data_IF_985822665285
#
_entry.id   IF_985822665285
#
_cell.length_a   1.000
_cell.length_b   1.000
_cell.length_c   1.000
_cell.angle_alpha   90.00
_cell.angle_beta   90.00
_cell.angle_gamma   90.00
#
_symmetry.space_group_name_H-M   'P 1'
#
loop_
_entity.id
_entity.type
_entity.pdbx_description
1 polymer ?
#
# COMPACT_ATOMS: atom_id res chain seq x y z
N UNK A 1 18.82 74.05 17.54
CA UNK A 1 19.55 72.81 17.32
C UNK A 1 17.92 71.69 18.16
N UNK A 2 17.11 72.23 19.15
CA UNK A 2 16.00 71.37 19.62
C UNK A 2 15.04 70.79 18.14
N UNK A 3 14.61 71.74 17.39
CA UNK A 3 13.79 71.60 16.99
C UNK A 3 14.15 70.13 15.43
N UNK A 4 15.13 70.00 15.35
CA UNK A 4 15.69 69.24 14.54
C UNK A 4 16.20 67.52 14.72
N UNK A 5 15.77 67.77 16.18
CA UNK A 5 16.18 65.95 16.74
C UNK A 5 14.72 65.78 16.96
N UNK A 6 13.35 66.42 17.65
CA UNK A 6 12.37 66.40 17.62
C UNK A 6 11.64 66.06 16.35
N UNK A 7 12.08 66.47 14.91
CA UNK A 7 11.74 65.91 13.55
C UNK A 7 12.28 64.67 13.51
N UNK A 8 13.45 64.27 13.73
CA UNK A 8 13.86 63.04 13.36
C UNK A 8 13.26 61.76 14.61
N UNK A 9 13.03 62.09 15.74
CA UNK A 9 12.24 61.26 16.67
C UNK A 9 10.94 61.19 16.06
N UNK A 10 10.30 62.35 15.90
CA UNK A 10 9.01 61.89 15.04
C UNK A 10 9.01 60.70 14.00
N UNK A 11 9.85 61.22 12.68
CA UNK A 11 9.86 60.55 11.77
C UNK A 11 10.05 58.95 12.05
N UNK A 12 10.99 58.36 13.30
CA UNK A 12 11.22 56.99 13.48
C UNK A 12 10.48 55.91 14.10
N UNK A 13 9.62 57.20 14.79
CA UNK A 13 8.20 56.71 15.41
C UNK A 13 7.48 56.25 14.29
N UNK A 14 6.88 56.92 13.31
CA UNK A 14 6.16 57.16 11.92
C UNK A 14 6.76 55.37 11.76
N UNK A 15 8.01 55.04 10.84
CA UNK A 15 9.06 54.26 10.52
C UNK A 15 7.92 53.04 11.41
N UNK A 16 8.43 52.79 12.68
CA UNK A 16 8.68 51.92 13.69
C UNK A 16 7.15 51.30 13.59
N UNK A 17 6.16 52.36 13.52
CA UNK A 17 4.48 51.54 13.81
C UNK A 17 4.03 51.43 12.38
N UNK A 18 4.84 51.88 10.79
CA UNK A 18 4.31 51.58 10.15
C UNK A 18 4.76 49.73 9.65
N UNK A 19 5.74 49.56 10.30
CA UNK A 19 6.59 48.37 9.91
C UNK A 19 5.82 47.61 10.82
N UNK A 20 5.25 48.05 11.80
CA UNK A 20 4.42 46.90 12.95
C UNK A 20 3.10 46.72 12.53
N UNK A 21 3.08 47.96 11.63
CA UNK A 21 1.59 47.41 10.83
C UNK A 21 1.67 46.52 9.66
N UNK A 22 2.33 46.69 9.24
CA UNK A 22 2.79 45.69 7.89
C UNK A 22 3.32 44.44 8.53
N UNK A 23 4.00 44.00 9.84
CA UNK A 23 3.57 43.01 10.03
C UNK A 23 2.62 42.32 10.19
N UNK A 24 2.04 43.16 11.46
CA UNK A 24 0.29 42.66 11.28
C UNK A 24 -0.45 42.53 10.59
N UNK A 25 -0.27 43.20 9.16
CA UNK A 25 -1.61 43.03 8.15
C UNK A 25 -0.74 41.64 7.69
N UNK A 26 1.00 41.05 7.34
CA UNK A 26 1.29 39.98 7.00
C UNK A 26 0.98 38.72 8.20
N UNK A 27 0.33 38.84 9.04
CA UNK A 27 0.42 37.79 9.49
C UNK A 27 -1.02 37.31 9.84
N UNK A 28 -2.29 38.97 9.60
CA UNK A 28 -3.14 38.39 9.64
C UNK A 28 -3.68 37.95 8.52
N UNK A 29 -3.79 38.08 6.88
CA UNK A 29 -3.45 38.17 5.96
C UNK A 29 -2.94 36.33 5.57
N UNK A 30 -1.61 35.87 6.41
CA UNK A 30 -1.61 34.85 5.98
C UNK A 30 -2.01 33.75 7.19
N UNK A 31 -2.80 34.32 8.17
CA UNK A 31 -3.79 33.11 8.77
C UNK A 31 -5.08 32.91 8.13
N UNK A 32 -5.26 33.57 7.11
CA UNK A 32 -6.65 32.97 6.10
C UNK A 32 -6.60 32.05 5.92
N UNK A 33 -5.34 30.88 5.37
CA UNK A 33 -5.04 29.98 4.82
C UNK A 33 -5.62 28.76 5.75
N UNK A 34 -5.73 27.61 4.40
CA UNK A 34 -6.70 26.33 5.01
C UNK A 34 -5.06 25.58 4.57
N UNK A 35 -4.91 24.04 5.04
CA UNK A 35 -4.25 23.18 5.44
C UNK A 35 -5.04 22.13 4.86
N UNK A 36 -4.78 21.25 3.95
CA UNK A 36 -5.84 20.00 3.64
C UNK A 36 -4.46 19.15 3.92
N UNK A 37 -4.56 18.18 5.02
CA UNK A 37 -3.78 17.01 5.62
C UNK A 37 -4.50 15.87 5.74
N UNK A 38 -4.47 14.10 5.55
CA UNK A 38 -5.19 13.07 5.90
C UNK A 38 -3.96 12.11 5.31
N UNK A 39 -4.26 10.97 5.71
CA UNK A 39 -3.83 9.45 5.26
C UNK A 39 -4.49 9.24 4.09
N UNK A 40 -3.59 8.45 3.56
CA UNK A 40 -3.92 7.43 2.31
C UNK A 40 -2.76 5.99 2.44
N UNK A 41 -4.04 5.28 1.89
CA UNK A 41 -3.58 3.71 2.09
C UNK A 41 -4.29 2.83 0.71
N UNK A 42 -3.63 1.79 0.49
CA UNK A 42 -4.26 0.95 -0.49
C UNK A 42 -5.64 0.06 0.36
N UNK A 43 -6.40 -0.21 -0.25
CA UNK A 43 -7.62 -0.05 0.01
C UNK A 43 -7.79 -2.11 0.84
N UNK A 44 -6.95 -2.75 -0.25
CA UNK A 44 -6.78 -4.34 0.07
C UNK A 44 -5.71 -4.27 1.51
N UNK A 45 -4.49 -3.96 1.27
CA UNK A 45 -3.56 -3.81 2.09
C UNK A 45 -3.34 -3.09 3.06
N UNK A 46 -3.63 -2.45 3.40
CA UNK A 46 -3.83 -1.15 3.98
C UNK A 46 -2.25 -0.80 4.21
N UNK A 47 -1.32 -0.51 3.11
CA UNK A 47 0.13 -0.20 3.15
C UNK A 47 0.15 0.95 2.55
N UNK A 48 1.33 1.82 2.39
CA UNK A 48 1.30 2.69 1.78
C UNK A 48 1.49 2.52 0.41
N UNK A 49 0.82 3.58 -0.40
CA UNK A 49 0.78 3.67 -1.88
C UNK A 49 1.95 4.64 -2.65
N UNK A 50 2.43 3.94 -3.45
CA UNK A 50 4.03 4.33 -3.77
C UNK A 50 3.36 4.90 -4.88
N UNK A 51 4.24 6.75 -5.10
CA UNK A 51 3.91 6.99 -5.73
C UNK A 51 3.39 8.04 -5.87
N UNK A 52 2.28 8.25 -5.00
CA UNK A 52 1.10 8.97 -5.07
C UNK A 52 1.29 10.36 -5.39
N UNK A 53 0.72 10.73 -6.12
CA UNK A 53 0.16 12.37 -6.29
C UNK A 53 -0.86 12.37 -5.95
N UNK A 54 -0.95 13.71 -5.17
CA UNK A 54 -2.59 14.73 -4.60
C UNK A 54 -2.23 16.14 -5.51
N UNK A 55 -3.46 15.93 -6.26
CA UNK A 55 -3.63 18.10 -6.80
C UNK A 55 -4.76 18.64 -6.63
N UNK A 56 -4.81 19.81 -6.30
CA UNK A 56 -5.44 20.44 -5.80
C UNK A 56 -5.31 21.94 -6.13
N UNK A 57 -6.40 22.37 -7.23
CA UNK A 57 -6.03 23.70 -8.15
C UNK A 57 -4.93 23.90 -8.32
N UNK A 58 -4.12 22.93 -9.45
CA UNK A 58 -2.48 23.48 -9.73
C UNK A 58 -1.65 23.52 -8.54
N UNK A 59 -1.62 22.93 -7.06
CA UNK A 59 -1.02 22.18 -6.34
C UNK A 59 -1.37 21.02 -6.04
N UNK A 60 0.36 20.57 -5.72
CA UNK A 60 0.40 19.10 -5.81
C UNK A 60 2.22 18.62 -4.69
N UNK A 61 1.55 18.02 -4.27
CA UNK A 61 2.45 17.01 -3.62
C UNK A 61 2.49 15.48 -4.15
N UNK A 62 3.66 15.15 -3.97
CA UNK A 62 3.90 13.53 -4.40
C UNK A 62 4.58 12.65 -3.23
N UNK A 63 4.56 11.61 -2.98
CA UNK A 63 4.49 10.70 -1.47
C UNK A 63 5.08 9.53 -2.18
N UNK A 64 6.30 9.80 -2.01
CA UNK A 64 7.12 8.40 -2.47
C UNK A 64 6.98 6.73 -1.63
N UNK A 65 6.51 6.98 -0.22
CA UNK A 65 6.36 6.21 0.86
C UNK A 65 6.01 6.54 2.24
N UNK A 66 4.73 7.51 1.96
CA UNK A 66 4.34 7.74 3.21
C UNK A 66 3.24 7.70 3.12
N UNK A 67 2.01 7.10 4.49
CA UNK A 67 0.98 7.23 4.44
C UNK A 67 0.12 8.93 4.51
N UNK A 68 1.18 9.51 5.05
CA UNK A 68 0.58 10.86 5.27
C UNK A 68 1.23 11.88 4.68
N UNK A 69 -0.20 12.85 4.45
CA UNK A 69 0.45 13.90 3.33
C UNK A 69 -0.44 14.93 4.02
N UNK A 70 0.49 16.60 3.24
CA UNK A 70 0.24 17.86 3.68
C UNK A 70 -0.30 18.74 2.94
N UNK A 71 -0.59 19.52 2.03
CA UNK A 71 -0.81 20.61 1.26
C UNK A 71 -1.00 21.88 2.27
N UNK A 72 -0.28 23.12 2.29
CA UNK A 72 -0.82 23.87 2.77
C UNK A 72 -1.08 25.38 2.02
N UNK A 73 -1.18 26.13 2.98
CA UNK A 73 -1.38 27.91 2.09
C UNK A 73 -2.83 27.38 1.14
N UNK A 74 -3.64 27.17 0.98
CA UNK A 74 -4.62 27.04 0.53
C UNK A 74 -6.11 27.97 0.69
N UNK A 75 -6.25 28.56 -0.13
CA UNK A 75 -7.49 29.73 0.01
C UNK A 75 -8.44 29.04 0.61
N UNK A 76 -9.78 29.24 1.99
CA UNK A 76 -10.79 28.43 1.39
C UNK A 76 -11.73 28.38 0.41
N UNK A 77 -12.05 27.59 0.22
CA UNK A 77 -13.18 27.63 -1.29
C UNK A 77 -13.32 26.20 -1.59
N UNK A 78 -14.66 25.70 -2.19
CA UNK A 78 -14.19 24.38 -3.33
C UNK A 78 -13.00 24.47 -4.47
N UNK A 79 -13.39 23.02 -4.10
CA UNK A 79 -11.75 22.30 -4.76
C UNK A 79 -11.85 20.81 -5.30
N UNK A 80 -11.12 20.75 -6.73
CA UNK A 80 -11.96 18.92 -7.06
C UNK A 80 -10.01 18.29 -6.57
N UNK A 81 -10.31 17.77 -5.29
CA UNK A 81 -9.02 16.69 -5.47
C UNK A 81 -8.91 15.42 -6.34
N UNK A 82 -7.62 15.36 -6.31
CA UNK A 82 -7.31 14.16 -6.74
C UNK A 82 -6.41 14.01 -6.68
N UNK A 83 -6.26 12.36 -6.60
CA UNK A 83 -4.97 11.37 -6.51
C UNK A 83 -4.61 10.39 -7.68
N UNK A 84 -3.82 10.14 -7.33
CA UNK A 84 -3.37 9.71 -9.26
C UNK A 84 -1.72 8.64 -8.33
N UNK A 85 -1.99 7.53 -8.57
CA UNK A 85 -0.34 6.40 -8.47
C UNK A 85 -0.71 5.87 -9.78
N UNK A 86 0.83 5.13 -9.76
CA UNK A 86 0.43 4.19 -11.12
C UNK A 86 -0.08 3.06 -10.29
N UNK A 87 -1.08 1.93 -11.29
CA UNK A 87 -1.77 1.07 -11.25
C UNK A 87 -3.11 1.03 -10.21
N UNK A 88 -3.11 1.96 -9.82
CA UNK A 88 -4.34 2.53 -9.34
C UNK A 88 -5.72 2.84 -9.50
N UNK A 89 -6.79 3.42 -9.44
CA UNK A 89 -8.18 4.09 -9.94
C UNK A 89 -7.72 5.44 -9.59
N UNK A 90 -8.03 6.11 -10.32
CA UNK A 90 -7.78 7.63 -10.16
C UNK A 90 -9.15 8.02 -9.29
N UNK A 91 -8.90 8.56 -8.07
CA UNK A 91 -9.38 9.51 -6.89
C UNK A 91 -10.09 11.15 -7.72
N UNK A 92 -11.17 11.49 -7.95
CA UNK A 92 -11.75 12.67 -7.86
C UNK A 92 -12.74 13.21 -7.04
N UNK A 93 -12.93 14.28 -6.16
CA UNK A 93 -13.85 13.97 -5.45
C UNK A 93 -13.86 15.96 -5.56
N UNK A 94 -15.10 16.61 -4.83
CA UNK A 94 -14.92 17.73 -4.43
C UNK A 94 -14.88 17.76 -3.05
N UNK A 95 -14.04 18.90 -2.62
CA UNK A 95 -13.99 19.23 -1.11
C UNK A 95 -13.46 20.93 -1.06
N UNK A 96 -14.57 21.15 0.02
CA UNK A 96 -14.48 22.22 0.48
C UNK A 96 -13.77 22.52 1.58
N UNK A 97 -12.41 23.72 1.23
CA UNK A 97 -11.45 23.75 1.89
C UNK A 97 -12.03 25.08 3.00
N UNK A 98 -11.63 24.84 4.47
CA UNK A 98 -12.00 26.26 5.64
C UNK A 98 -10.62 26.43 5.95
N UNK A 99 -10.84 27.41 6.62
CA UNK A 99 -9.89 28.30 7.34
C UNK A 99 -9.15 27.13 8.68
N UNK A 100 -8.01 27.26 8.36
CA UNK A 100 -7.40 26.19 9.30
C UNK A 100 -7.19 25.40 8.71
N UNK A 101 -6.97 23.49 9.92
CA UNK A 101 -6.58 22.24 9.13
C UNK A 101 -8.19 21.64 8.94
N UNK A 102 -7.79 21.11 7.73
CA UNK A 102 -8.56 20.29 7.05
C UNK A 102 -8.14 18.78 6.77
N UNK A 103 -8.69 17.96 7.41
CA UNK A 103 -8.45 16.21 7.07
C UNK A 103 -9.49 15.47 6.08
N UNK A 104 -8.21 14.86 5.83
CA UNK A 104 -9.58 14.32 4.39
C UNK A 104 -8.22 12.69 4.00
N UNK A 105 -8.84 11.84 4.74
CA UNK A 105 -8.00 10.61 4.68
C UNK A 105 -8.70 9.43 3.58
N UNK A 106 -8.26 9.05 2.70
CA UNK A 106 -9.24 8.17 1.45
C UNK A 106 -7.98 6.75 1.12
N UNK A 107 -9.18 5.78 1.10
CA UNK A 107 -7.93 4.56 0.29
C UNK A 107 -8.18 4.21 -1.49
N UNK A 108 -6.83 4.11 -1.77
CA UNK A 108 -6.82 4.07 -3.22
C UNK A 108 -7.02 2.63 -3.53
N UNK A 109 -7.95 2.52 -4.09
CA UNK A 109 -8.61 1.03 -5.03
C UNK A 109 -6.98 0.93 -6.28
N UNK A 110 -6.35 -0.37 -5.91
CA UNK A 110 -5.83 -1.12 -7.17
C UNK A 110 -7.00 -1.26 -8.51
N UNK A 111 -6.23 -0.87 -9.60
CA UNK A 111 -6.98 -1.37 -10.92
C UNK A 111 -6.99 -2.79 -11.39
N UNK A 112 -7.75 -3.23 -11.73
CA UNK A 112 -8.30 -4.91 -11.82
C UNK A 112 -6.70 -5.28 -12.99
N UNK A 113 -6.42 -6.57 -12.72
CA UNK A 113 -5.86 -7.79 -13.65
C UNK A 113 -6.13 -7.61 -14.80
N UNK A 114 -6.24 -7.25 -16.25
CA UNK A 114 -7.25 -8.06 -17.45
C UNK A 114 -6.48 -9.03 -17.43
N UNK A 115 -7.78 -9.77 -17.76
CA UNK A 115 -8.40 -11.29 -18.20
C UNK A 115 -7.74 -12.25 -17.50
N UNK A 116 -7.60 -11.55 -15.74
CA UNK A 116 -7.68 -12.63 -14.56
C UNK A 116 -8.84 -13.19 -14.42
N UNK A 117 -9.27 -14.78 -14.35
CA UNK A 117 -9.84 -15.64 -14.05
C UNK A 117 -9.28 -16.90 -13.12
N UNK A 118 -8.36 -16.38 -12.59
CA UNK A 118 -7.64 -17.89 -11.36
C UNK A 118 -6.55 -17.98 -11.59
N UNK A 119 -6.00 -18.63 -10.83
CA UNK A 119 -4.72 -18.68 -10.31
C UNK A 119 -4.02 -19.86 -10.05
N UNK A 120 -2.74 -20.14 -10.62
CA UNK A 120 -2.43 -21.32 -10.10
C UNK A 120 -1.13 -21.25 -8.98
N UNK A 121 -1.35 -22.45 -8.36
CA UNK A 121 -0.32 -22.39 -6.73
C UNK A 121 1.29 -23.71 -7.03
N UNK A 122 2.28 -22.95 -7.06
CA UNK A 122 3.12 -23.68 -6.62
C UNK A 122 3.95 -23.34 -5.37
N UNK A 123 4.56 -25.15 -4.69
CA UNK A 123 5.46 -24.48 -3.69
C UNK A 123 6.61 -25.47 -3.73
N UNK A 124 7.63 -24.99 -3.17
CA UNK A 124 8.92 -25.62 -2.82
C UNK A 124 9.88 -25.39 -2.06
N UNK A 125 10.27 -26.67 -1.10
CA UNK A 125 10.95 -26.38 0.36
C UNK A 125 12.05 -25.79 0.25
N UNK A 126 12.79 -24.61 0.67
CA UNK A 126 13.99 -23.64 0.59
C UNK A 126 14.76 -23.65 1.60
N UNK A 127 15.58 -23.35 1.87
CA UNK A 127 16.60 -23.35 3.15
C UNK A 127 15.91 -21.88 4.12
N UNK A 128 14.82 -21.79 3.64
CA UNK A 128 14.12 -20.12 4.25
C UNK A 128 12.87 -20.80 5.06
N UNK A 129 12.06 -21.92 4.11
CA UNK A 129 10.89 -22.24 4.68
C UNK A 129 9.84 -22.74 2.71
N UNK A 130 8.53 -22.70 2.89
CA UNK A 130 8.08 -23.37 1.86
C UNK A 130 7.74 -22.23 1.24
N UNK A 131 8.53 -22.13 0.30
CA UNK A 131 8.21 -20.81 -0.71
C UNK A 131 7.12 -21.50 -1.63
N UNK A 132 6.31 -20.38 -1.86
CA UNK A 132 5.13 -20.49 -2.94
C UNK A 132 4.96 -19.71 -3.69
N UNK A 133 4.65 -19.56 -4.69
CA UNK A 133 4.71 -19.26 -6.82
C UNK A 133 2.75 -19.77 -6.91
N UNK A 134 2.85 -17.90 -7.21
CA UNK A 134 1.31 -17.68 -7.69
C UNK A 134 1.34 -17.27 -9.37
N UNK A 135 0.79 -17.92 -9.93
CA UNK A 135 0.55 -17.62 -11.32
C UNK A 135 -0.51 -17.20 -11.56
N UNK A 136 -0.90 -16.13 -12.56
CA UNK A 136 -2.26 -15.96 -12.89
C UNK A 136 -2.53 -16.53 -14.30
N UNK A 137 -3.81 -17.03 -14.18
CA UNK A 137 -4.24 -17.42 -15.47
C UNK A 137 -5.66 -16.30 -16.32
N UNK A 138 -5.52 -16.90 -17.49
CA UNK A 138 -6.98 -16.38 -18.09
C UNK A 138 -8.02 -17.55 -17.85
N UNK A 139 -9.55 -16.85 -18.92
CA UNK A 139 -10.40 -17.78 -18.80
C UNK A 139 -10.09 -19.28 -19.74
N UNK A 140 -8.95 -19.15 -20.56
CA UNK A 140 -8.53 -20.22 -21.49
C UNK A 140 -7.47 -20.87 -20.65
N UNK A 141 -7.07 -20.48 -19.57
CA UNK A 141 -6.23 -21.20 -18.52
C UNK A 141 -4.59 -20.85 -19.02
N UNK A 142 -4.42 -19.84 -19.90
CA UNK A 142 -3.23 -19.27 -20.28
C UNK A 142 -2.74 -18.84 -19.39
N UNK A 143 -1.35 -18.55 -18.78
CA UNK A 143 -0.30 -17.66 -17.79
C UNK A 143 -0.70 -16.16 -18.03
N UNK A 144 -0.53 -15.45 -17.03
CA UNK A 144 -1.09 -13.94 -17.88
C UNK A 144 0.66 -13.58 -16.93
N UNK A 145 1.24 -12.48 -17.56
CA UNK A 145 2.73 -12.22 -17.62
C UNK A 145 2.81 -10.97 -17.68
N UNK A 146 2.03 -10.07 -18.42
CA UNK A 146 1.92 -8.70 -18.67
C UNK A 146 0.99 -7.94 -17.47
N UNK A 147 1.62 -7.67 -16.28
CA UNK A 147 0.83 -6.75 -15.33
C UNK A 147 1.58 -6.55 -13.96
N UNK A 148 1.36 -5.44 -13.33
CA UNK A 148 2.24 -4.67 -12.43
C UNK A 148 2.53 -5.40 -11.07
N UNK A 149 3.53 -5.10 -10.13
CA UNK A 149 3.09 -4.88 -8.96
C UNK A 149 1.79 -4.33 -8.37
N UNK A 150 1.21 -4.94 -8.33
CA UNK A 150 -0.17 -4.74 -7.46
C UNK A 150 -0.22 -5.20 -6.09
N UNK A 151 -0.90 -4.39 -5.32
CA UNK A 151 -1.49 -4.71 -3.66
C UNK A 151 -2.15 -6.04 -4.02
N UNK A 152 -1.89 -7.20 -3.64
CA UNK A 152 -2.18 -8.44 -2.94
C UNK A 152 -2.08 -8.57 -2.13
N UNK A 153 -3.41 -9.34 -1.45
CA UNK A 153 -3.21 -9.97 0.02
C UNK A 153 -3.62 -12.17 -0.35
N UNK A 154 -2.63 -12.16 0.59
CA UNK A 154 -2.57 -13.77 0.77
C UNK A 154 -3.20 -14.43 1.68
N UNK A 155 -3.89 -15.32 2.48
CA UNK A 155 -3.63 -16.06 3.32
C UNK A 155 -3.64 -17.42 3.00
N UNK A 156 -3.17 -18.56 3.85
CA UNK A 156 -2.61 -19.66 3.39
C UNK A 156 -3.20 -20.83 5.03
N UNK A 157 -3.80 -21.75 4.43
CA UNK A 157 -3.83 -22.87 5.00
C UNK A 157 -2.58 -24.11 5.27
N UNK A 158 -1.70 -24.82 5.61
CA UNK A 158 -0.90 -25.66 6.03
C UNK A 158 -1.43 -26.32 6.61
N UNK A 159 -1.87 -27.76 6.35
CA UNK A 159 -2.30 -29.53 6.58
C UNK A 159 -0.68 -30.60 6.62
N UNK A 160 -1.04 -31.28 7.43
CA UNK A 160 -0.29 -32.33 6.86
C UNK A 160 -1.06 -33.15 6.09
N UNK A 161 -0.62 -34.34 5.22
CA UNK A 161 -1.42 -34.81 4.34
C UNK A 161 -1.46 -36.15 4.77
N UNK A 162 -2.57 -36.46 5.50
CA UNK A 162 -3.20 -37.99 6.28
C UNK A 162 -3.42 -38.94 5.19
N UNK A 163 -2.98 -40.19 4.99
CA UNK A 163 -3.24 -40.90 3.72
C UNK A 163 -2.34 -40.96 2.63
N UNK A 164 -2.84 -41.84 1.86
CA UNK A 164 -1.99 -41.93 0.56
C UNK A 164 -2.36 -40.99 -0.54
N UNK A 165 -1.84 -41.23 -1.70
CA UNK A 165 -1.36 -40.34 -2.90
C UNK A 165 -2.49 -40.22 -3.68
N UNK A 166 -3.29 -41.54 -3.73
CA UNK A 166 -4.45 -41.58 -4.04
C UNK A 166 -5.95 -41.24 -3.48
N UNK A 167 -5.64 -40.98 -1.81
CA UNK A 167 -6.44 -40.91 -1.05
C UNK A 167 -6.08 -40.48 0.17
N UNK A 168 -5.73 -39.31 0.34
CA UNK A 168 -5.64 -38.57 1.57
C UNK A 168 -6.85 -37.50 2.03
N UNK A 169 -6.57 -37.22 3.20
CA UNK A 169 -7.39 -35.76 4.21
C UNK A 169 -6.75 -34.90 4.77
N UNK A 170 -7.33 -34.00 5.38
CA UNK A 170 -6.27 -33.22 5.84
C UNK A 170 -6.25 -33.67 7.33
N UNK A 171 -5.00 -33.43 7.87
CA UNK A 171 -4.74 -33.66 9.06
C UNK A 171 -3.84 -32.51 9.61
N UNK A 172 -3.25 -32.89 10.74
CA UNK A 172 -3.26 -31.54 11.66
C UNK A 172 -2.57 -30.78 11.14
N UNK A 173 -3.34 -29.42 11.24
CA UNK A 173 -3.05 -27.73 11.14
C UNK A 173 -1.94 -27.51 11.53
N UNK A 174 -0.68 -27.11 10.44
CA UNK A 174 0.70 -26.83 10.50
C UNK A 174 0.31 -25.29 10.32
N UNK A 175 -0.51 -24.72 9.43
CA UNK A 175 -0.12 -22.83 9.53
C UNK A 175 -1.54 -22.22 8.87
N UNK A 176 -1.51 -21.13 10.03
CA UNK A 176 -3.23 -20.75 9.21
C UNK A 176 -2.93 -18.99 9.55
N UNK A 177 -3.09 -18.47 8.20
CA UNK A 177 -3.13 -16.89 8.73
C UNK A 177 -2.52 -16.42 7.42
N UNK A 178 -2.11 -14.98 7.41
CA UNK A 178 -1.78 -14.18 6.38
C UNK A 178 -0.42 -14.22 5.86
N UNK A 179 0.02 -14.54 4.66
CA UNK A 179 1.25 -14.36 4.06
C UNK A 179 1.81 -13.57 3.50
N UNK A 180 2.99 -13.00 4.16
CA UNK A 180 3.88 -12.05 3.17
C UNK A 180 3.53 -12.36 1.52
N UNK A 181 3.30 -11.34 0.82
CA UNK A 181 3.64 -11.55 -1.03
C UNK A 181 4.38 -10.77 -1.45
N UNK A 182 5.73 -11.22 -1.79
CA UNK A 182 6.70 -10.32 -2.41
C UNK A 182 6.94 -10.36 -4.16
N UNK A 183 7.32 -9.33 -4.43
CA UNK A 183 7.34 -9.16 -6.04
C UNK A 183 8.62 -9.76 -6.73
N UNK A 184 8.98 -10.63 -7.51
CA UNK A 184 10.09 -10.84 -7.85
C UNK A 184 9.93 -10.48 -9.86
N UNK A 185 10.64 -9.51 -9.73
CA UNK A 185 10.36 -8.94 -11.57
C UNK A 185 11.37 -9.70 -12.15
N UNK A 186 12.19 -10.65 -11.82
CA UNK A 186 13.11 -11.83 -12.73
C UNK A 186 12.33 -12.90 -13.17
N UNK A 187 11.32 -13.71 -12.67
CA UNK A 187 10.25 -14.24 -12.57
C UNK A 187 9.53 -13.94 -13.86
N UNK A 188 9.16 -14.80 -14.96
CA UNK A 188 8.22 -14.58 -16.43
C UNK A 188 6.85 -14.36 -15.48
N UNK A 189 6.44 -15.87 -15.12
CA UNK A 189 5.37 -16.09 -14.89
C UNK A 189 4.64 -15.81 -13.20
N UNK A 190 5.98 -16.53 -12.38
CA UNK A 190 5.60 -16.55 -10.79
C UNK A 190 6.61 -15.28 -10.34
N UNK A 191 5.74 -13.84 -10.50
CA UNK A 191 6.13 -12.70 -9.99
C UNK A 191 5.39 -12.65 -8.82
N UNK A 192 4.55 -13.28 -8.20
CA UNK A 192 4.12 -12.78 -7.31
C UNK A 192 4.26 -14.63 -6.28
N UNK A 193 5.45 -13.96 -4.96
CA UNK A 193 5.85 -14.86 -3.99
C UNK A 193 5.45 -14.85 -2.73
N UNK A 194 5.24 -16.07 -1.83
CA UNK A 194 5.63 -15.77 -0.20
C UNK A 194 6.29 -16.56 0.38
N UNK A 195 6.49 -16.82 1.41
CA UNK A 195 7.46 -18.00 2.12
C UNK A 195 6.70 -17.97 3.49
N UNK A 196 6.68 -19.44 3.75
CA UNK A 196 6.34 -19.99 5.14
C UNK A 196 7.59 -20.53 5.74
N UNK A 197 7.84 -19.54 6.42
CA UNK A 197 9.18 -19.89 7.41
C UNK A 197 9.28 -21.28 8.30
N UNK A 198 10.42 -21.76 8.16
CA UNK A 198 9.97 -23.49 8.86
C UNK A 198 10.57 -23.01 10.71
N UNK A 199 10.69 -21.97 10.99
CA UNK A 199 10.35 -21.92 12.45
C UNK A 199 9.13 -21.53 12.76
N UNK A 200 7.79 -21.86 12.36
CA UNK A 200 6.89 -21.19 12.54
C UNK A 200 6.26 -22.58 12.10
N UNK A 201 6.93 -23.34 11.45
CA UNK A 201 5.97 -24.97 11.51
C UNK A 201 6.28 -25.68 12.52
N UNK A 202 5.21 -26.43 13.29
CA UNK A 202 5.98 -27.57 14.06
C UNK A 202 5.73 -28.95 13.57
N UNK A 203 6.72 -29.65 12.60
CA UNK A 203 6.99 -30.74 12.15
C UNK A 203 7.49 -31.75 12.32
N UNK A 204 6.63 -32.73 12.36
CA UNK A 204 7.29 -34.35 12.68
C UNK A 204 8.21 -34.64 11.71
N UNK A 205 9.39 -34.81 11.50
CA UNK A 205 9.85 -34.78 9.98
C UNK A 205 10.07 -36.29 10.00
N UNK A 206 10.12 -37.18 10.76
CA UNK A 206 10.46 -38.70 10.63
C UNK A 206 8.87 -39.32 10.10
N UNK A 207 7.88 -38.40 10.19
CA UNK A 207 6.18 -38.75 10.22
C UNK A 207 5.88 -37.91 9.16
N UNK A 208 5.73 -36.78 8.93
CA UNK A 208 5.11 -35.67 7.98
C UNK A 208 5.99 -35.24 7.10
N UNK A 209 6.16 -35.82 5.92
CA UNK A 209 6.98 -35.64 4.33
C UNK A 209 5.96 -34.65 3.52
N UNK A 210 4.59 -34.77 4.08
CA UNK A 210 3.96 -33.85 2.79
C UNK A 210 2.47 -33.28 3.63
N UNK A 211 2.38 -32.15 2.52
CA UNK A 211 1.20 -31.37 3.20
C UNK A 211 0.51 -31.00 1.85
N UNK A 212 -0.82 -30.57 2.36
CA UNK A 212 -1.82 -29.83 2.08
C UNK A 212 -1.95 -28.67 2.31
N UNK A 213 -1.99 -27.53 1.08
CA UNK A 213 -2.20 -26.06 1.19
C UNK A 213 -3.35 -25.35 0.58
N UNK A 214 -4.22 -24.40 1.67
CA UNK A 214 -4.95 -23.65 0.36
C UNK A 214 -5.09 -22.38 0.94
N UNK A 215 -4.85 -21.76 -0.47
CA UNK A 215 -4.62 -20.38 -0.17
C UNK A 215 -5.49 -19.11 -1.05
N UNK A 216 -5.65 -18.56 -0.57
CA UNK A 216 -6.50 -17.63 -0.83
C UNK A 216 -6.02 -16.03 -1.09
N UNK A 217 -6.32 -15.85 -2.56
CA UNK A 217 -5.27 -15.04 -2.89
C UNK A 217 -6.31 -13.61 -3.59
N UNK A 218 -6.87 -12.65 -2.68
CA UNK A 218 -7.16 -11.60 -2.75
C UNK A 218 -6.79 -10.50 -3.77
N UNK A 219 -7.46 -9.90 -4.69
CA UNK A 219 -6.82 -8.61 -5.78
C UNK A 219 -8.09 -7.77 -6.27
N UNK A 220 -7.49 -6.68 -6.32
CA UNK A 220 -8.79 -5.37 -6.89
C UNK A 220 -10.01 -6.01 -7.50
N UNK A 221 -10.08 -7.25 -8.31
CA UNK A 221 -11.11 -7.64 -8.45
C UNK A 221 -11.67 -8.91 -7.77
N UNK A 222 -11.27 -9.25 -7.17
CA UNK A 222 -11.92 -10.37 -6.53
C UNK A 222 -11.25 -11.49 -5.69
N UNK A 223 -11.46 -12.61 -5.23
CA UNK A 223 -10.79 -13.26 -4.68
C UNK A 223 -11.01 -14.74 -5.26
N UNK A 224 -9.37 -15.40 -5.00
CA UNK A 224 -9.08 -16.64 -6.18
C UNK A 224 -8.34 -17.33 -5.23
N UNK A 225 -8.92 -18.74 -5.38
CA UNK A 225 -8.60 -19.82 -4.38
C UNK A 225 -7.93 -20.99 -5.35
N UNK A 226 -6.59 -21.66 -4.67
CA UNK A 226 -6.19 -22.71 -5.25
C UNK A 226 -5.73 -23.74 -3.79
N UNK A 227 -5.19 -25.10 -4.35
CA UNK A 227 -5.28 -25.93 -3.47
C UNK A 227 -3.35 -26.89 -3.97
N UNK A 228 -2.86 -26.90 -3.05
CA UNK A 228 -1.55 -27.13 -3.64
C UNK A 228 -1.44 -28.47 -2.95
N UNK A 229 -2.02 -29.96 -3.37
CA UNK A 229 -2.16 -31.24 -2.57
C UNK A 229 -0.82 -31.71 -2.11
N UNK A 230 0.32 -31.74 -3.04
CA UNK A 230 1.48 -32.12 -2.64
C UNK A 230 2.40 -31.22 -2.35
N UNK A 231 2.34 -30.52 -0.63
CA UNK A 231 3.74 -29.51 -0.53
C UNK A 231 4.59 -30.27 0.32
N UNK A 232 6.31 -30.45 0.17
CA UNK A 232 7.31 -30.68 0.61
C UNK A 232 7.46 -30.08 2.12
N UNK A 233 7.15 -30.84 2.95
CA UNK A 233 7.46 -30.53 4.36
C UNK A 233 8.93 -30.86 4.61
N UNK A 234 10.09 -30.83 4.16
CA UNK A 234 11.40 -31.50 3.84
C UNK A 234 12.04 -30.31 4.08
N UNK A 235 12.71 -29.58 5.13
CA UNK A 235 13.81 -28.68 4.71
C UNK A 235 14.82 -29.39 3.36
N UNK A 236 15.08 -28.60 2.53
CA UNK A 236 16.56 -28.75 1.56
C UNK A 236 17.54 -28.26 2.32
N UNK A 237 18.53 -29.54 2.69
CA UNK A 237 19.76 -29.02 2.69
C UNK A 237 20.94 -28.82 1.96
N UNK A 238 21.51 -27.82 2.40
CA UNK A 238 21.29 -26.68 0.95
C UNK A 238 23.06 -27.38 0.08
N UNK A 239 23.21 -27.48 -1.44
CA UNK A 239 24.09 -28.11 -2.46
C UNK A 239 25.29 -27.03 -2.08
#
# INVERSE_FOLDING_TARGET
MKKKKTTILIASFIVVVLAVLLVFVYFTTNTNWGTLQGKVVDELSQDVVKKLRIVIDGKSDILYMSKDYKLTRIPPGKYTFTALAPYYEEIQQEIDIKKGINVFDFTMKGKEIPGLAGIICFSEPTEQGIEVEIRFKNNEGQGISDYPALPLTLEGKLYVRDGDEDNYSRGRKLFDGPMKLFWDPTSYLARNKAVIPWNVLDIDTENEKYGLMELILTTPQGTFEDIIENVELTKKEGQ
#
